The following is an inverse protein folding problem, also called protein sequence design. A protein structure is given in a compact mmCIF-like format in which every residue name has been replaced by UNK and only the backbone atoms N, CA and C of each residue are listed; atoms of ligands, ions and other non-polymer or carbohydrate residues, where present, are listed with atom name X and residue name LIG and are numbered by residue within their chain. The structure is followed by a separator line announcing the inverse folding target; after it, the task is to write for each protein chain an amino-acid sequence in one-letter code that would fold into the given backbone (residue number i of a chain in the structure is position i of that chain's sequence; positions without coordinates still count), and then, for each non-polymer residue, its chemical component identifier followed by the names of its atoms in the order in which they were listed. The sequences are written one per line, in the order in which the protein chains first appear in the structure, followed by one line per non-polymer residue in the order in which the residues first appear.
data_IF_007007574983
#
_entry.id   IF_007007574983
#
_cell.length_a   1.000
_cell.length_b   1.000
_cell.length_c   1.000
_cell.angle_alpha   90.00
_cell.angle_beta   90.00
_cell.angle_gamma   90.00
#
_symmetry.space_group_name_H-M   'P 1'
#
loop_
_entity.id
_entity.type
_entity.pdbx_description
1 polymer ?
#
# COMPACT_ATOMS: atom_id res chain seq x y z
N UNK A 1 -41.02 30.77 36.34
CA UNK A 1 -41.38 28.87 36.50
C UNK A 1 -42.59 28.46 34.63
N UNK A 2 -42.25 27.60 34.33
CA UNK A 2 -42.54 27.58 32.93
C UNK A 2 -41.80 25.98 32.67
N UNK A 3 -42.71 25.22 32.21
CA UNK A 3 -43.44 24.55 30.75
C UNK A 3 -44.55 24.18 30.97
N UNK A 4 -45.33 24.09 29.76
CA UNK A 4 -46.64 23.22 29.74
C UNK A 4 -46.62 22.27 29.04
N UNK A 5 -48.25 21.61 29.46
CA UNK A 5 -48.45 20.84 28.36
C UNK A 5 -48.82 20.59 27.33
N UNK A 6 -49.36 20.04 26.11
CA UNK A 6 -49.94 18.80 25.90
C UNK A 6 -50.03 18.27 24.60
N UNK A 7 -50.14 16.75 24.69
CA UNK A 7 -50.59 15.90 23.57
C UNK A 7 -50.14 15.87 21.90
N UNK A 8 -49.60 14.55 21.80
CA UNK A 8 -49.14 14.05 20.38
C UNK A 8 -50.74 13.55 20.04
N UNK A 9 -51.38 13.64 18.64
CA UNK A 9 -52.38 13.14 17.99
C UNK A 9 -51.81 12.65 16.69
N UNK A 10 -52.56 11.45 16.63
CA UNK A 10 -51.98 10.58 15.23
C UNK A 10 -52.46 10.92 13.77
N UNK A 11 -51.79 10.57 12.64
CA UNK A 11 -51.99 10.66 11.86
C UNK A 11 -50.81 10.51 10.54
N UNK A 12 -51.25 9.56 9.53
CA UNK A 12 -50.44 8.67 9.02
C UNK A 12 -50.75 9.59 7.72
N UNK A 13 -48.74 9.43 6.54
CA UNK A 13 -49.19 10.24 5.36
C UNK A 13 -48.44 8.94 4.67
N UNK A 14 -48.90 8.93 3.20
CA UNK A 14 -48.02 7.98 2.01
C UNK A 14 -47.40 8.49 0.96
N UNK A 15 -46.55 7.22 0.76
CA UNK A 15 -45.36 7.56 -0.01
C UNK A 15 -45.19 9.03 -0.86
N UNK A 16 -43.93 9.96 -1.09
CA UNK A 16 -43.22 9.62 -2.44
C UNK A 16 -42.58 10.70 -1.92
N UNK A 17 -41.28 10.53 -1.79
CA UNK A 17 -39.92 11.21 -2.32
C UNK A 17 -38.57 10.53 -2.47
N UNK A 18 -38.10 10.65 -3.62
CA UNK A 18 -36.52 10.15 -3.52
C UNK A 18 -35.78 11.05 -3.48
N UNK A 19 -35.03 11.44 -2.44
CA UNK A 19 -33.92 11.99 -1.80
C UNK A 19 -33.87 11.78 -0.58
N UNK A 20 -32.13 11.24 -0.41
CA UNK A 20 -31.68 11.37 1.43
C UNK A 20 -31.91 10.46 2.59
N UNK A 21 -30.68 10.08 2.79
CA UNK A 21 -30.27 10.01 4.20
C UNK A 21 -30.81 8.57 4.78
N UNK A 22 -29.67 7.62 4.83
CA UNK A 22 -28.92 6.43 5.86
C UNK A 22 -29.91 5.32 6.31
N UNK A 23 -29.22 4.29 6.23
CA UNK A 23 -29.52 2.74 6.91
C UNK A 23 -29.15 3.43 8.46
N UNK A 24 -30.01 3.18 9.41
CA UNK A 24 -30.06 3.07 10.73
C UNK A 24 -28.76 1.77 11.46
N UNK A 25 -28.06 2.29 12.20
CA UNK A 25 -27.74 0.87 12.86
C UNK A 25 -28.52 -0.08 13.45
N UNK A 26 -28.51 -1.15 12.73
CA UNK A 26 -29.44 -2.65 13.61
C UNK A 26 -28.25 -2.62 14.99
N UNK A 27 -28.62 -2.45 16.00
CA UNK A 27 -27.87 -2.56 17.13
C UNK A 27 -27.93 -4.02 17.72
N UNK A 28 -26.71 -4.49 17.56
CA UNK A 28 -26.67 -6.34 18.11
C UNK A 28 -25.35 -5.93 19.14
N UNK A 29 -25.23 -6.60 20.53
CA UNK A 29 -24.29 -6.08 21.00
C UNK A 29 -24.15 -5.75 22.34
N UNK A 30 -24.26 -6.65 23.36
CA UNK A 30 -24.41 -6.61 24.68
C UNK A 30 -23.23 -5.90 25.04
N UNK A 31 -23.71 -4.92 26.14
CA UNK A 31 -22.56 -4.15 26.51
C UNK A 31 -21.07 -4.47 27.31
N UNK A 32 -20.72 -6.09 27.35
CA UNK A 32 -19.56 -6.59 27.74
C UNK A 32 -18.68 -7.31 26.94
N UNK A 33 -19.34 -7.56 25.65
CA UNK A 33 -18.43 -7.90 24.88
C UNK A 33 -17.00 -7.36 24.28
N UNK A 34 -15.70 -7.12 24.96
CA UNK A 34 -14.73 -7.20 24.46
C UNK A 34 -13.95 -8.42 23.75
N UNK A 35 -14.73 -8.49 22.43
CA UNK A 35 -14.12 -8.89 21.61
C UNK A 35 -13.96 -8.60 20.31
N UNK A 36 -12.79 -8.29 20.06
CA UNK A 36 -12.37 -7.99 18.10
C UNK A 36 -12.03 -6.59 17.75
N UNK A 37 -10.94 -6.00 17.49
CA UNK A 37 -10.67 -4.65 17.15
C UNK A 37 -11.25 -4.48 15.51
N UNK A 38 -12.02 -3.77 15.56
CA UNK A 38 -12.67 -3.08 14.28
C UNK A 38 -12.48 -3.66 12.96
N UNK A 39 -13.42 -4.77 12.44
CA UNK A 39 -13.88 -4.95 11.07
C UNK A 39 -14.54 -3.57 10.36
N UNK A 40 -13.50 -2.80 9.92
CA UNK A 40 -14.05 -2.04 8.70
C UNK A 40 -14.43 -2.70 7.85
N UNK A 41 -15.64 -2.59 7.54
CA UNK A 41 -16.59 -3.04 6.30
C UNK A 41 -15.95 -1.91 4.92
N UNK A 42 -15.13 -1.91 4.05
CA UNK A 42 -14.06 -1.34 3.30
C UNK A 42 -12.43 -1.10 3.97
N UNK A 43 -11.84 -2.04 4.45
CA UNK A 43 -10.32 -1.85 4.39
C UNK A 43 -9.69 -3.14 4.91
N UNK A 44 -9.31 -4.10 3.49
CA UNK A 44 -8.00 -5.09 3.85
C UNK A 44 -6.79 -4.65 2.85
N UNK A 45 -6.01 -3.87 2.84
CA UNK A 45 -4.82 -4.08 2.52
C UNK A 45 -4.01 -3.72 3.57
N UNK A 46 -3.08 -4.84 3.90
CA UNK A 46 -1.55 -4.87 3.84
C UNK A 46 -0.72 -5.50 3.80
N UNK A 47 -0.25 -5.75 2.31
CA UNK A 47 0.55 -6.07 1.86
C UNK A 47 1.98 -5.61 2.69
N UNK A 48 2.21 -7.04 3.75
CA UNK A 48 3.41 -6.37 4.51
C UNK A 48 5.01 -6.20 3.72
N UNK A 49 5.35 -5.14 3.32
CA UNK A 49 5.93 -4.80 2.54
C UNK A 49 7.68 -5.24 3.28
N UNK A 50 8.97 -6.11 3.15
CA UNK A 50 10.20 -6.12 4.16
C UNK A 50 10.91 -5.31 2.98
N UNK A 51 10.92 -5.70 1.95
CA UNK A 51 11.72 -4.78 1.07
C UNK A 51 11.22 -4.23 -0.21
N UNK A 52 12.00 -3.00 -0.83
CA UNK A 52 11.72 -2.44 -1.66
C UNK A 52 12.92 -1.72 -2.09
N UNK A 53 13.66 -2.32 -3.48
CA UNK A 53 14.40 -1.69 -4.19
C UNK A 53 14.85 -1.52 -5.92
N UNK A 54 15.29 -0.61 -6.31
CA UNK A 54 15.44 -0.45 -7.90
C UNK A 54 17.16 -0.51 -7.85
N UNK A 55 17.27 -1.05 -8.80
CA UNK A 55 18.83 -1.27 -8.81
C UNK A 55 19.08 -1.12 -10.96
N UNK A 56 20.44 -0.10 -11.13
CA UNK A 56 20.66 -0.45 -12.21
C UNK A 56 21.71 -1.71 -12.79
N UNK A 57 21.71 -2.77 -13.87
CA UNK A 57 22.37 -3.45 -13.98
C UNK A 57 23.40 -2.84 -15.30
N UNK A 58 24.30 -3.41 -15.55
CA UNK A 58 25.14 -3.53 -16.77
C UNK A 58 24.96 -2.97 -18.24
N UNK A 59 23.13 -3.63 -18.66
CA UNK A 59 22.62 -3.67 -19.67
C UNK A 59 22.29 -2.15 -19.80
N UNK A 60 22.23 -0.99 -18.71
CA UNK A 60 21.25 -0.13 -18.67
C UNK A 60 20.17 -0.44 -18.01
N UNK A 61 19.20 -1.35 -17.93
CA UNK A 61 17.66 -1.76 -17.42
C UNK A 61 17.39 -1.43 -15.97
N UNK A 62 16.96 -1.19 -15.69
CA UNK A 62 16.55 -1.34 -14.42
C UNK A 62 15.69 -2.33 -13.66
N UNK A 63 16.32 -3.13 -12.39
CA UNK A 63 15.74 -4.31 -11.86
C UNK A 63 15.13 -3.52 -10.64
N UNK A 64 13.76 -3.56 -10.57
CA UNK A 64 12.84 -3.82 -9.83
C UNK A 64 12.49 -5.13 -8.55
N UNK A 65 12.98 -5.16 -7.00
CA UNK A 65 12.53 -6.18 -6.40
C UNK A 65 12.33 -5.59 -5.25
N UNK A 66 11.34 -6.59 -4.89
CA UNK A 66 10.71 -6.62 -3.48
C UNK A 66 10.24 -7.83 -3.06
N UNK A 67 9.82 -7.59 -1.33
CA UNK A 67 9.77 -8.95 -0.28
C UNK A 67 8.33 -8.69 0.14
N UNK A 68 7.23 -9.49 -0.19
CA UNK A 68 6.18 -9.35 0.85
C UNK A 68 6.38 -10.37 2.08
N UNK A 69 5.88 -10.27 3.15
CA UNK A 69 6.24 -11.31 4.14
C UNK A 69 5.10 -11.60 4.30
N UNK A 70 3.84 -10.57 3.84
CA UNK A 70 1.97 -11.55 3.72
C UNK A 70 1.62 -11.15 2.98
N UNK A 71 0.55 -11.36 2.47
CA UNK A 71 -0.54 -10.26 1.30
C UNK A 71 -1.88 -10.95 1.61
N UNK A 72 -2.79 -10.03 1.61
CA UNK A 72 -4.33 -10.09 1.81
C UNK A 72 -5.25 -9.18 0.51
N UNK A 73 -5.88 -10.60 0.29
CA UNK A 73 -6.60 -10.05 -1.36
C UNK A 73 -5.89 -9.52 -2.21
N UNK A 74 -4.47 -9.68 -2.31
CA UNK A 74 -4.06 -8.84 -3.36
C UNK A 74 -3.64 -9.13 -4.73
N UNK A 75 -4.38 -8.62 -6.02
CA UNK A 75 -4.69 -9.33 -6.76
C UNK A 75 -3.06 -8.78 -7.79
N UNK A 76 -2.26 -8.11 -7.02
CA UNK A 76 -0.54 -7.55 -7.83
C UNK A 76 -0.52 -6.40 -7.59
N UNK A 77 1.04 -5.97 -8.35
CA UNK A 77 1.16 -5.00 -8.11
C UNK A 77 1.38 -4.16 -9.36
N UNK A 78 1.58 -3.00 -9.03
CA UNK A 78 1.99 -1.55 -10.35
C UNK A 78 3.06 -1.12 -9.52
N UNK A 79 4.35 -1.31 -10.37
CA UNK A 79 5.94 -0.40 -10.96
C UNK A 79 5.54 1.11 -11.29
N UNK A 80 5.26 2.40 -10.72
CA UNK A 80 5.35 3.86 -11.07
C UNK A 80 7.06 4.29 -11.40
N UNK A 81 7.25 5.11 -11.52
CA UNK A 81 8.21 5.52 -12.03
C UNK A 81 8.11 6.97 -12.28
N UNK A 82 9.03 8.38 -11.70
CA UNK A 82 9.30 9.40 -11.56
C UNK A 82 11.16 9.96 -11.83
N UNK A 83 10.72 10.56 -12.41
CA UNK A 83 12.33 11.77 -12.66
C UNK A 83 12.39 12.57 -11.45
N UNK A 84 11.21 12.52 -10.54
CA UNK A 84 11.65 13.61 -9.18
C UNK A 84 10.94 12.91 -8.02
N UNK A 85 11.44 13.46 -6.79
CA UNK A 85 10.65 12.48 -5.66
C UNK A 85 9.50 12.71 -5.33
N UNK A 86 9.12 13.93 -5.88
CA UNK A 86 7.79 14.08 -5.52
C UNK A 86 6.44 14.65 -6.79
N UNK A 87 7.33 14.35 -7.96
CA UNK A 87 6.49 14.35 -8.93
C UNK A 87 5.40 13.72 -9.19
N UNK A 88 5.04 13.97 -10.19
CA UNK A 88 4.04 12.50 -11.22
C UNK A 88 4.96 11.20 -11.06
N UNK A 89 4.16 9.94 -10.55
CA UNK A 89 4.36 8.64 -11.03
C UNK A 89 3.51 8.32 -12.24
N UNK A 90 4.41 7.67 -13.43
CA UNK A 90 3.56 6.83 -14.02
C UNK A 90 3.99 5.11 -14.39
N UNK A 91 2.83 5.01 -14.26
CA UNK A 91 2.97 3.51 -14.58
C UNK A 91 3.67 3.00 -15.71
N UNK A 92 4.92 2.31 -15.16
CA UNK A 92 5.77 1.78 -16.17
C UNK A 92 5.28 -0.14 -16.55
N UNK A 93 4.83 -0.91 -15.80
CA UNK A 93 4.74 -1.91 -16.16
C UNK A 93 3.56 -1.74 -17.28
N UNK A 94 3.38 -3.13 -18.32
CA UNK A 94 2.53 -3.35 -19.13
C UNK A 94 1.24 -3.78 -18.61
N UNK A 95 1.61 -4.97 -17.87
CA UNK A 95 0.70 -5.98 -17.46
C UNK A 95 0.29 -5.86 -15.68
N UNK A 96 -0.42 -6.02 -15.24
CA UNK A 96 -0.27 -6.58 -13.24
C UNK A 96 0.50 -7.42 -13.26
N UNK A 97 1.48 -7.17 -12.32
CA UNK A 97 2.30 -8.10 -11.83
C UNK A 97 1.56 -8.62 -10.43
N UNK A 98 1.36 -10.41 -10.98
CA UNK A 98 0.19 -11.02 -10.05
C UNK A 98 0.92 -11.19 -9.11
N UNK A 99 0.14 -10.75 -7.86
CA UNK A 99 0.23 -11.57 -6.19
C UNK A 99 0.32 -12.92 -6.22
N UNK A 100 0.28 -12.96 -4.92
CA UNK A 100 -0.93 -14.04 -4.30
C UNK A 100 -1.78 -14.24 -3.69
N UNK A 101 -2.93 -13.57 -3.79
CA UNK A 101 -4.35 -13.55 -3.45
C UNK A 101 -3.95 -13.29 -1.91
N UNK A 102 -4.05 -14.10 -1.08
CA UNK A 102 -4.16 -14.07 0.39
C UNK A 102 -2.88 -15.31 0.95
N UNK A 103 -1.99 -14.61 1.47
CA UNK A 103 -0.94 -15.81 1.72
C UNK A 103 -0.23 -14.92 2.88
N UNK A 104 0.58 -16.09 4.01
CA UNK A 104 1.11 -15.58 5.02
C UNK A 104 2.43 -15.71 4.70
N UNK A 105 2.50 -16.58 3.67
CA UNK A 105 4.23 -16.59 3.08
C UNK A 105 5.02 -15.52 2.68
N UNK A 106 5.93 -15.60 2.84
CA UNK A 106 7.16 -15.17 2.28
C UNK A 106 7.26 -14.68 1.17
N UNK A 107 7.08 -14.26 0.09
CA UNK A 107 6.80 -13.93 -1.23
C UNK A 107 8.03 -12.68 -1.89
N UNK A 108 9.00 -13.37 -3.01
CA UNK A 108 10.12 -12.63 -3.53
C UNK A 108 9.97 -12.51 -4.71
N UNK A 109 9.74 -11.28 -5.36
CA UNK A 109 9.15 -10.75 -6.48
C UNK A 109 10.91 -9.66 -7.31
N UNK A 110 10.43 -9.79 -8.92
CA UNK A 110 11.47 -9.05 -9.64
C UNK A 110 10.78 -8.35 -10.70
N UNK A 111 11.02 -7.26 -11.33
CA UNK A 111 10.84 -6.75 -12.29
C UNK A 111 12.04 -6.18 -13.12
N UNK A 112 11.56 -5.98 -14.43
CA UNK A 112 12.96 -5.24 -15.17
C UNK A 112 11.85 -4.34 -16.26
N UNK A 113 12.85 -3.00 -15.78
CA UNK A 113 12.44 -1.95 -16.79
C UNK A 113 13.53 -1.84 -17.65
N UNK A 114 12.69 -2.37 -18.86
CA UNK A 114 13.62 -2.09 -19.80
C UNK A 114 13.87 -0.77 -20.98
N UNK A 115 12.60 0.08 -20.23
CA UNK A 115 12.50 1.23 -21.11
C UNK A 115 13.24 2.71 -20.17
N UNK A 116 13.54 2.36 -18.82
CA UNK A 116 14.72 2.89 -18.10
C UNK A 116 15.76 4.17 -19.39
N UNK A 117 16.20 5.05 -19.04
CA UNK A 117 16.97 5.70 -19.86
C UNK A 117 18.47 5.78 -19.28
N UNK A 118 19.71 5.37 -19.38
CA UNK A 118 20.86 6.06 -19.36
C UNK A 118 21.06 6.99 -18.48
N UNK A 119 22.17 7.22 -17.57
CA UNK A 119 22.37 8.71 -16.52
C UNK A 119 21.11 9.11 -15.97
N UNK A 120 19.39 8.68 -16.36
CA UNK A 120 18.57 9.54 -15.82
C UNK A 120 18.43 8.86 -14.06
N UNK A 121 18.19 10.12 -13.33
CA UNK A 121 18.02 9.70 -12.37
C UNK A 121 16.11 9.11 -11.87
N UNK A 122 15.19 8.39 -11.19
CA UNK A 122 14.53 7.40 -11.58
C UNK A 122 14.11 7.03 -9.60
N UNK A 123 13.16 8.07 -9.23
CA UNK A 123 12.46 7.31 -7.76
C UNK A 123 11.32 6.29 -8.96
N UNK A 124 11.40 4.92 -8.13
CA UNK A 124 10.50 3.93 -8.32
C UNK A 124 9.48 3.68 -7.26
N UNK A 125 8.08 4.01 -7.09
CA UNK A 125 6.76 3.24 -6.42
C UNK A 125 6.37 1.93 -6.48
N UNK A 126 5.95 1.13 -5.17
CA UNK A 126 5.44 0.14 -5.83
C UNK A 126 3.83 0.42 -5.11
N UNK A 127 2.72 -0.18 -5.94
CA UNK A 127 1.05 0.27 -5.63
C UNK A 127 0.90 -1.06 -5.68
N UNK A 128 0.39 -1.69 -4.91
CA UNK A 128 -0.65 -2.84 -4.67
C UNK A 128 -1.82 -2.44 -5.07
N UNK A 129 -2.39 -3.52 -5.35
CA UNK A 129 -4.03 -3.79 -6.39
C UNK A 129 -4.64 -4.71 -5.86
N UNK A 130 -5.96 -4.01 -4.78
CA UNK A 130 -6.47 -5.71 -4.54
C UNK A 130 -7.20 -6.10 -5.32
N UNK A 131 -8.10 -7.56 -4.84
CA UNK A 131 -8.97 -8.18 -5.48
C UNK A 131 -10.14 -7.54 -6.09
N UNK A 132 -10.56 -6.30 -5.35
CA UNK A 132 -11.69 -5.53 -5.46
C UNK A 132 -11.40 -4.23 -6.61
N UNK A 133 -10.24 -4.26 -6.95
CA UNK A 133 -9.77 -3.59 -7.38
C UNK A 133 -9.31 -1.64 -7.17
N UNK A 134 -9.08 -1.88 -5.86
CA UNK A 134 -8.50 -0.90 -4.88
C UNK A 134 -7.27 -0.79 -4.97
N UNK A 135 -6.19 0.53 -4.81
CA UNK A 135 -5.29 0.80 -5.38
C UNK A 135 -4.61 1.70 -4.27
N UNK A 136 -2.96 0.81 -3.55
CA UNK A 136 -2.72 1.65 -2.31
C UNK A 136 -1.15 1.70 -2.56
N UNK A 137 -0.63 2.85 -2.63
CA UNK A 137 1.42 3.06 -2.52
C UNK A 137 1.81 2.25 -1.37
N UNK A 138 2.49 1.40 -1.50
CA UNK A 138 3.46 1.22 -0.25
C UNK A 138 4.74 1.77 0.11
N UNK A 139 5.57 1.91 -0.73
CA UNK A 139 7.09 2.34 -0.98
C UNK A 139 7.31 3.12 -2.08
N UNK A 140 8.28 3.79 -2.00
CA UNK A 140 9.19 4.34 -2.47
C UNK A 140 10.48 4.09 -3.06
N UNK A 141 11.29 4.42 -3.31
CA UNK A 141 13.01 3.76 -3.50
C UNK A 141 13.49 4.89 -4.81
N UNK A 142 14.35 5.66 -4.37
CA UNK A 142 15.13 6.05 -4.89
C UNK A 142 16.08 4.93 -5.99
N UNK A 143 16.46 4.90 -7.47
CA UNK A 143 17.24 4.32 -8.16
C UNK A 143 18.22 4.15 -7.64
N UNK A 144 19.48 2.67 -7.37
CA UNK A 144 20.62 2.65 -6.52
C UNK A 144 21.64 2.70 -8.48
N UNK A 145 22.38 2.98 -8.21
CA UNK A 145 23.43 3.09 -9.33
C UNK A 145 23.90 1.65 -9.27
N UNK A 146 24.88 1.76 -10.35
CA UNK A 146 25.83 0.19 -10.70
C UNK A 146 26.79 -0.31 -9.14
N UNK A 147 25.60 -1.47 -8.57
CA UNK A 147 26.75 -2.09 -7.66
C UNK A 147 27.11 -3.29 -8.42
N UNK A 148 29.08 -2.20 -8.85
CA UNK A 148 29.23 -3.00 -9.67
C UNK A 148 30.29 -4.27 -8.32
N UNK A 149 30.40 -5.38 -8.51
CA UNK A 149 30.93 -6.13 -7.32
C UNK A 149 32.54 -5.45 -6.77
N UNK A 150 32.69 -4.13 -7.32
CA UNK A 150 34.11 -3.76 -6.38
C UNK A 150 33.46 -2.50 -5.97
N UNK A 151 32.05 -2.52 -5.25
CA UNK A 151 31.56 -1.55 -4.20
C UNK A 151 31.01 -2.32 -3.20
N UNK A 152 31.64 -3.56 -3.20
CA UNK A 152 31.40 -4.38 -1.73
C UNK A 152 32.72 -3.95 -0.87
N UNK A 153 32.81 -2.72 -0.41
CA UNK A 153 33.24 -2.62 0.75
C UNK A 153 31.77 -2.47 1.44
N UNK A 154 32.02 -3.37 2.61
CA UNK A 154 30.97 -3.98 3.70
C UNK A 154 31.22 -2.91 4.48
N UNK A 155 30.35 -1.98 4.66
CA UNK A 155 30.11 -1.02 5.61
C UNK A 155 29.54 -2.30 6.87
N UNK A 156 30.29 -3.31 7.08
CA UNK A 156 30.54 -4.02 8.24
C UNK A 156 30.62 -3.23 9.54
N UNK A 157 29.33 -2.83 9.84
CA UNK A 157 29.41 -1.66 11.64
C UNK A 157 30.29 -2.11 12.58
N UNK A 158 31.15 -3.29 11.92
CA UNK A 158 32.05 -3.37 13.44
C UNK A 158 33.65 -2.62 13.22
N UNK A 159 34.26 -1.70 12.60
CA UNK A 159 35.10 -0.84 12.98
C UNK A 159 35.37 0.02 13.09
N UNK A 160 34.39 0.51 14.67
CA UNK A 160 34.79 1.60 14.96
C UNK A 160 34.65 1.57 16.95
N UNK A 161 35.70 0.26 17.16
CA UNK A 161 36.13 0.88 18.61
C UNK A 161 37.94 0.02 19.06
N UNK A 162 38.07 1.48 18.28
CA UNK A 162 39.77 1.86 19.08
C UNK A 162 40.20 2.02 20.32
N UNK A 163 40.17 1.51 21.46
CA UNK A 163 40.52 1.93 22.63
C UNK A 163 41.45 3.36 22.63
N UNK A 164 41.46 4.35 23.12
CA UNK A 164 42.24 5.08 23.47
C UNK A 164 42.60 4.83 24.91
N UNK A 165 44.22 4.31 25.08
CA UNK A 165 44.69 4.52 26.36
C UNK A 165 44.70 4.13 27.29
#
# INVERSE_FOLDING_TARGET
MGVAGTAKTYGWILAADRAALAPQPLYYGHRDDQGSPGYRIGGALPVSLSLFSSQRVDSGAVVVKWVTESELNNAGFNILRSETREGTFERVNASLIAGQGTTSERTVYTWTDSTAKPEVFYYYRIEEVSLAGERLPLATARLRGHISAAGKLTTSWGALKQPLH
#
